data_IF_158821826037
#
_entry.id   IF_158821826037
#
_cell.length_a   1.000
_cell.length_b   1.000
_cell.length_c   1.000
_cell.angle_alpha   90.00
_cell.angle_beta   90.00
_cell.angle_gamma   90.00
#
_symmetry.space_group_name_H-M   'P 1'
#
loop_
_entity.id
_entity.type
_entity.pdbx_description
1 polymer ?
#
# COMPACT_ATOMS: atom_id res chain seq x y z
N UNK A 1 -12.18 14.88 2.67
CA UNK A 1 -13.20 14.38 3.33
C UNK A 1 -12.92 13.89 4.87
N UNK A 2 -14.22 14.74 5.62
CA UNK A 2 -14.43 14.32 7.07
C UNK A 2 -14.74 12.67 7.31
N UNK A 3 -13.80 12.32 8.22
CA UNK A 3 -14.33 11.30 9.59
C UNK A 3 -15.19 11.52 10.25
N UNK A 4 -16.72 11.47 10.06
CA UNK A 4 -17.60 11.24 11.40
C UNK A 4 -17.49 10.39 12.36
N UNK A 5 -16.87 10.98 13.22
CA UNK A 5 -16.92 10.30 14.70
C UNK A 5 -17.96 10.96 15.58
N UNK A 6 -19.02 10.10 15.54
CA UNK A 6 -20.05 10.63 16.60
C UNK A 6 -19.69 10.78 17.89
N UNK A 7 -19.89 11.80 18.55
CA UNK A 7 -19.63 12.13 19.90
C UNK A 7 -21.17 13.60 20.11
N UNK A 8 -21.35 12.68 21.38
CA UNK A 8 -22.54 13.70 22.14
C UNK A 8 -21.99 14.85 22.61
N UNK A 9 -22.62 15.85 22.61
CA UNK A 9 -22.26 17.29 22.89
C UNK A 9 -22.83 17.42 24.66
N UNK A 10 -21.71 18.15 25.17
CA UNK A 10 -21.41 19.01 26.48
C UNK A 10 -21.25 20.23 26.75
N UNK A 11 -21.56 21.17 27.53
CA UNK A 11 -21.73 22.97 28.18
C UNK A 11 -20.86 23.30 28.03
N UNK A 12 -20.70 24.44 27.95
CA UNK A 12 -19.92 26.07 28.17
C UNK A 12 -19.79 26.10 29.55
N UNK A 13 -18.91 26.33 29.82
CA UNK A 13 -18.18 27.54 30.97
C UNK A 13 -16.89 26.63 31.38
N UNK A 14 -15.62 27.23 31.36
CA UNK A 14 -14.61 27.04 32.36
C UNK A 14 -13.51 26.72 31.38
N UNK A 15 -12.21 27.95 32.19
CA UNK A 15 -11.17 28.33 31.54
C UNK A 15 -10.31 27.31 29.96
N UNK A 16 -10.07 28.18 29.36
CA UNK A 16 -8.86 27.68 28.16
C UNK A 16 -8.08 26.95 28.63
N UNK A 17 -8.32 25.91 28.89
CA UNK A 17 -6.77 24.33 29.06
C UNK A 17 -6.69 24.09 27.87
N UNK A 18 -5.67 24.64 27.20
CA UNK A 18 -4.92 24.04 26.28
C UNK A 18 -4.74 22.79 25.81
N UNK A 19 -5.80 22.31 25.15
CA UNK A 19 -5.85 21.25 24.73
C UNK A 19 -5.36 19.43 24.46
N UNK A 20 -4.26 20.28 23.16
CA UNK A 20 -3.88 20.03 22.91
C UNK A 20 -2.13 20.20 22.79
N UNK A 21 -1.38 19.56 23.09
CA UNK A 21 0.27 20.21 23.62
C UNK A 21 0.85 20.12 22.83
N UNK A 22 1.98 20.55 22.18
CA UNK A 22 3.34 20.02 21.35
C UNK A 22 4.72 20.01 22.03
N UNK A 23 5.17 18.28 21.40
CA UNK A 23 6.01 17.65 22.68
C UNK A 23 7.07 18.28 22.23
N UNK A 24 8.13 18.15 22.93
CA UNK A 24 9.66 19.26 22.48
C UNK A 24 10.15 18.19 21.15
N UNK A 25 9.93 17.13 21.04
CA UNK A 25 10.09 16.48 19.44
C UNK A 25 9.19 16.88 18.52
N UNK A 26 8.48 17.78 18.45
CA UNK A 26 7.94 17.97 17.82
C UNK A 26 6.40 16.93 17.48
N UNK A 27 5.67 16.49 18.59
CA UNK A 27 4.64 15.78 18.09
C UNK A 27 3.70 16.58 18.48
N UNK A 28 2.54 16.16 18.43
CA UNK A 28 1.01 16.84 19.25
C UNK A 28 0.14 15.74 19.67
N UNK A 29 0.03 16.34 21.10
CA UNK A 29 -0.82 15.00 21.85
C UNK A 29 -2.04 15.72 22.46
N UNK A 30 -3.04 15.08 22.80
CA UNK A 30 -4.10 15.31 23.74
C UNK A 30 -4.03 14.13 24.55
N UNK A 31 -3.59 14.85 25.65
CA UNK A 31 -2.98 13.97 27.30
C UNK A 31 -2.08 13.33 26.55
N UNK A 32 -2.70 11.69 27.00
CA UNK A 32 -2.07 10.77 26.60
C UNK A 32 -2.26 9.83 24.92
N UNK A 33 -2.64 10.55 24.73
CA UNK A 33 -3.42 10.34 22.71
C UNK A 33 -2.70 11.43 21.68
N UNK A 34 -1.56 9.93 21.08
CA UNK A 34 -0.87 10.77 19.87
C UNK A 34 -1.68 11.21 19.32
N UNK A 35 -1.89 12.95 18.57
CA UNK A 35 -2.50 13.30 17.67
C UNK A 35 -1.38 13.19 16.41
N UNK A 36 -0.79 13.76 16.25
CA UNK A 36 0.51 13.72 15.34
C UNK A 36 1.90 13.02 15.88
N UNK A 37 2.48 12.62 15.44
CA UNK A 37 4.04 11.58 15.05
C UNK A 37 4.66 12.94 14.83
N UNK A 38 5.61 13.40 15.28
CA UNK A 38 6.73 14.24 14.54
C UNK A 38 7.62 12.77 13.99
N UNK A 39 8.24 13.12 12.89
CA UNK A 39 8.79 12.06 12.09
C UNK A 39 10.13 10.73 12.65
N UNK A 40 11.05 11.33 14.20
CA UNK A 40 11.69 11.24 14.91
C UNK A 40 10.90 10.52 15.73
N UNK A 41 9.81 10.99 16.21
CA UNK A 41 9.29 9.89 16.83
C UNK A 41 8.41 8.65 16.33
N UNK A 42 7.82 8.72 15.32
CA UNK A 42 7.90 7.85 14.58
C UNK A 42 8.57 6.67 14.17
N UNK A 43 9.94 6.98 13.95
CA UNK A 43 11.15 6.48 13.29
C UNK A 43 11.29 5.81 14.85
N UNK A 44 11.37 6.42 16.00
CA UNK A 44 12.22 5.88 17.26
C UNK A 44 11.04 4.99 17.28
N UNK A 45 9.59 5.43 18.35
CA UNK A 45 8.91 4.55 18.49
C UNK A 45 7.88 3.59 17.95
N UNK A 46 7.90 3.55 16.60
CA UNK A 46 7.46 3.03 15.78
C UNK A 46 7.55 2.37 14.06
N UNK A 47 8.82 2.65 13.66
CA UNK A 47 9.63 2.24 12.90
C UNK A 47 10.27 0.82 13.23
N UNK A 48 11.37 1.78 14.14
CA UNK A 48 12.25 0.94 14.61
C UNK A 48 12.22 0.35 15.90
N UNK A 49 11.02 0.88 16.78
CA UNK A 49 10.63 0.46 17.78
C UNK A 49 9.66 -0.58 18.05
N UNK A 50 9.21 -0.75 19.31
CA UNK A 50 8.54 -1.61 19.77
C UNK A 50 6.93 -1.34 20.00
N UNK A 51 6.65 -0.09 19.81
CA UNK A 51 5.13 0.64 20.02
C UNK A 51 3.74 -0.02 19.32
N UNK A 52 2.54 0.16 19.77
CA UNK A 52 1.76 0.07 19.05
C UNK A 52 1.77 1.14 17.70
N UNK A 53 1.70 0.68 16.78
CA UNK A 53 1.84 1.11 15.26
C UNK A 53 0.85 2.19 15.12
N UNK A 54 -0.08 2.27 16.09
CA UNK A 54 -1.61 3.24 15.41
C UNK A 54 -1.49 4.20 17.19
N UNK A 55 -1.14 4.11 18.00
CA UNK A 55 -0.93 4.76 19.28
C UNK A 55 0.05 5.34 19.63
N UNK A 56 1.04 3.81 19.12
CA UNK A 56 2.28 4.54 19.92
C UNK A 56 2.43 4.04 21.42
N UNK A 57 1.44 3.16 21.79
CA UNK A 57 2.18 2.85 23.47
C UNK A 57 2.89 1.88 23.65
N UNK A 58 3.55 1.76 24.45
CA UNK A 58 4.36 1.22 24.37
C UNK A 58 4.23 -0.44 25.14
N UNK A 59 4.60 -1.21 24.72
CA UNK A 59 4.08 -2.93 25.33
C UNK A 59 3.92 -2.94 27.16
N UNK A 60 4.36 -2.11 27.51
CA UNK A 60 4.13 -2.64 28.61
C UNK A 60 3.37 -1.59 29.50
N UNK A 61 2.56 -0.54 28.81
CA UNK A 61 1.28 0.45 29.33
C UNK A 61 0.08 0.11 28.77
N UNK A 62 -0.10 -1.08 28.14
CA UNK A 62 -1.80 -2.07 27.64
C UNK A 62 -1.23 -3.01 27.26
N UNK A 63 -2.61 -4.02 27.31
CA UNK A 63 -2.20 -5.13 26.45
C UNK A 63 -2.14 -5.18 25.01
N UNK A 64 -1.20 -6.22 24.57
CA UNK A 64 -0.88 -6.51 23.12
C UNK A 64 -1.13 -7.67 23.09
N UNK A 65 -1.70 -7.75 21.27
CA UNK A 65 -2.58 -9.39 20.67
C UNK A 65 -1.92 -9.28 19.59
N UNK A 66 -0.46 -8.06 19.04
CA UNK A 66 -0.12 -8.35 17.92
C UNK A 66 -1.01 -8.10 17.13
N UNK A 67 -0.74 -7.48 15.70
CA UNK A 67 -1.47 -7.48 14.46
C UNK A 67 -0.70 -8.10 12.88
N UNK A 68 -1.79 -9.34 12.37
CA UNK A 68 -1.24 -9.61 11.09
C UNK A 68 -1.31 -8.45 10.33
N UNK A 69 -0.07 -8.33 9.41
CA UNK A 69 0.37 -7.99 8.28
C UNK A 69 -1.15 -7.84 6.99
N UNK A 70 -1.19 -9.54 6.99
CA UNK A 70 -2.30 -9.30 5.89
C UNK A 70 -3.59 -9.90 7.15
N UNK A 71 -5.23 -9.05 7.39
CA UNK A 71 -5.95 -9.70 8.11
C UNK A 71 -6.17 -10.61 8.02
N UNK A 72 -6.85 -11.42 9.42
CA UNK A 72 -6.98 -12.53 9.78
C UNK A 72 -8.29 -13.62 9.14
N UNK A 73 -9.15 -12.63 8.29
CA UNK A 73 -10.18 -13.25 7.55
C UNK A 73 -9.48 -12.93 6.25
N UNK A 74 -8.49 -12.38 5.32
CA UNK A 74 -8.05 -12.58 4.56
C UNK A 74 -7.30 -13.86 4.40
N UNK A 75 -6.79 -13.84 5.39
CA UNK A 75 -5.59 -15.34 5.85
C UNK A 75 -6.46 -16.71 5.89
N UNK A 76 -7.92 -16.49 6.07
CA UNK A 76 -9.10 -17.52 6.41
C UNK A 76 -9.52 -17.84 4.96
N UNK A 77 -9.83 -16.66 3.99
CA UNK A 77 -10.67 -16.58 3.09
C UNK A 77 -9.89 -17.46 2.05
N UNK A 78 -8.65 -16.78 1.99
CA UNK A 78 -7.63 -17.48 0.85
C UNK A 78 -6.76 -18.68 1.18
N UNK A 79 -7.04 -19.31 2.41
CA UNK A 79 -6.06 -20.19 3.13
C UNK A 79 -4.66 -19.95 2.76
N UNK A 80 -4.01 -18.78 3.22
CA UNK A 80 -3.30 -18.57 3.62
C UNK A 80 -2.39 -18.54 4.74
N UNK A 81 -2.92 -19.29 5.43
CA UNK A 81 -2.17 -19.04 7.28
C UNK A 81 -0.98 -19.98 6.86
N UNK A 82 -0.89 -21.37 6.21
CA UNK A 82 0.30 -22.45 6.15
C UNK A 82 1.37 -21.42 5.33
N UNK A 83 0.70 -21.16 4.10
CA UNK A 83 1.29 -20.60 2.97
C UNK A 83 2.58 -19.53 3.47
N UNK A 84 3.27 -19.24 2.14
CA UNK A 84 4.65 -18.34 2.28
C UNK A 84 4.76 -16.78 1.26
N UNK A 85 4.66 -16.08 2.03
CA UNK A 85 5.14 -14.74 1.10
C UNK A 85 6.66 -14.68 1.38
N UNK A 86 7.51 -14.65 -0.17
CA UNK A 86 9.07 -14.14 0.10
C UNK A 86 9.47 -12.56 0.07
N UNK A 87 10.13 -12.68 1.18
CA UNK A 87 10.51 -11.27 1.19
C UNK A 87 11.98 -10.44 0.66
N UNK A 88 12.36 -10.04 0.22
CA UNK A 88 13.66 -9.47 -0.45
C UNK A 88 14.62 -9.75 -0.60
N UNK A 89 15.28 -10.65 0.30
CA UNK A 89 16.18 -11.10 0.71
C UNK A 89 15.87 -12.80 -0.26
N UNK A 90 14.81 -13.20 -0.44
CA UNK A 90 14.44 -14.61 -0.99
C UNK A 90 14.02 -15.33 -0.35
N UNK A 91 13.67 -15.22 1.10
CA UNK A 91 13.29 -15.80 2.21
C UNK A 91 11.99 -15.93 1.98
N UNK A 92 11.36 -17.55 2.40
CA UNK A 92 10.31 -18.06 2.47
C UNK A 92 9.57 -17.31 4.38
N UNK A 93 8.52 -16.71 4.25
CA UNK A 93 7.67 -16.41 5.44
C UNK A 93 6.69 -16.74 6.02
N UNK A 94 6.29 -17.18 6.19
CA UNK A 94 4.45 -18.12 6.36
C UNK A 94 3.85 -16.27 6.96
N UNK A 95 2.78 -16.51 6.56
CA UNK A 95 1.44 -15.46 6.68
C UNK A 95 1.09 -15.35 7.67
N UNK A 96 0.70 -16.49 8.72
CA UNK A 96 0.44 -16.42 10.05
C UNK A 96 1.37 -16.34 11.00
N UNK A 97 2.60 -15.66 10.78
CA UNK A 97 3.76 -15.37 11.33
C UNK A 97 3.95 -13.98 11.18
N UNK A 98 3.40 -13.15 10.16
CA UNK A 98 3.94 -12.05 10.00
C UNK A 98 2.99 -10.89 10.75
N UNK A 99 3.79 -10.81 12.08
CA UNK A 99 2.49 -9.72 12.51
C UNK A 99 3.36 -8.91 13.13
N UNK A 100 2.86 -7.83 12.92
CA UNK A 100 3.85 -6.31 13.64
C UNK A 100 3.10 -5.78 15.60
N UNK A 101 3.45 -4.91 16.21
CA UNK A 101 3.11 -4.53 17.71
C UNK A 101 1.80 -3.72 17.42
N UNK A 102 0.88 -4.58 18.02
CA UNK A 102 -0.77 -3.70 18.29
C UNK A 102 -1.56 -3.69 19.61
N UNK A 103 -1.66 -2.73 20.23
CA UNK A 103 -2.50 -2.96 21.04
C UNK A 103 -3.30 -3.48 21.00
N UNK A 104 -4.51 -4.31 22.10
CA UNK A 104 -5.45 -4.84 21.56
C UNK A 104 -6.92 -3.70 21.54
N UNK A 105 -6.70 -2.73 22.05
CA UNK A 105 -7.76 -1.86 21.46
C UNK A 105 -7.65 -0.62 20.03
N UNK A 106 -6.79 -0.60 19.66
CA UNK A 106 -6.41 -0.31 18.36
C UNK A 106 -6.57 -1.45 17.32
N UNK A 107 -6.24 -2.90 17.50
CA UNK A 107 -6.95 -3.59 17.18
C UNK A 107 -7.88 -3.99 16.64
N UNK A 108 -8.62 -3.88 17.49
CA UNK A 108 -10.22 -4.17 17.80
C UNK A 108 -10.67 -2.76 16.79
N UNK A 109 -10.18 -1.60 17.34
CA UNK A 109 -10.61 -0.38 16.64
C UNK A 109 -10.77 -0.46 14.70
N UNK A 110 -9.36 -1.17 14.50
CA UNK A 110 -9.33 -0.72 13.20
C UNK A 110 -9.69 -2.23 12.40
N UNK A 111 -10.29 -3.24 12.76
CA UNK A 111 -10.70 -4.21 12.55
C UNK A 111 -12.31 -3.93 12.43
N UNK A 112 -12.74 -3.01 13.46
CA UNK A 112 -14.34 -2.60 13.22
C UNK A 112 -14.71 -1.23 11.72
N UNK A 113 -13.56 -0.37 11.93
CA UNK A 113 -13.66 0.42 11.21
C UNK A 113 -12.89 0.60 10.02
N UNK A 114 -12.10 -0.06 9.96
CA UNK A 114 -11.54 -0.53 8.56
C UNK A 114 -11.61 -1.77 7.35
N UNK A 115 -11.49 -2.95 8.53
CA UNK A 115 -11.89 -4.29 8.27
C UNK A 115 -13.06 -5.01 7.61
N UNK A 116 -13.92 -5.19 8.57
CA UNK A 116 -15.08 -5.41 8.60
C UNK A 116 -15.82 -4.87 7.44
N UNK A 117 -15.81 -3.62 7.03
CA UNK A 117 -16.23 -2.91 5.70
C UNK A 117 -15.95 -3.31 4.67
N UNK A 118 -14.44 -3.68 4.76
CA UNK A 118 -13.98 -4.07 3.32
C UNK A 118 -13.82 -5.90 3.27
N UNK A 119 -14.13 -6.37 4.50
CA UNK A 119 -14.67 -7.90 3.96
C UNK A 119 -16.12 -7.73 3.66
N UNK A 120 -16.58 -6.99 4.28
CA UNK A 120 -18.08 -7.38 3.61
C UNK A 120 -18.76 -6.93 2.39
N UNK A 121 -17.37 -5.89 1.58
CA UNK A 121 -17.57 -5.29 0.52
C UNK A 121 -17.06 -6.28 -0.59
N UNK A 122 -16.27 -7.06 0.14
CA UNK A 122 -15.69 -8.68 -0.74
C UNK A 122 -16.52 -9.71 -0.64
N UNK A 123 -17.52 -9.85 0.07
CA UNK A 123 -18.40 -10.74 0.13
C UNK A 123 -19.55 -10.66 -1.07
N UNK A 124 -19.19 -9.27 -1.95
CA UNK A 124 -20.68 -8.91 -3.03
C UNK A 124 -19.92 -10.23 -4.13
N UNK A 125 -21.26 -9.15 -4.97
CA UNK A 125 -20.63 -9.29 -6.40
C UNK A 125 -19.53 -9.14 -7.25
N UNK A 126 -18.81 -9.63 -8.23
CA UNK A 126 -17.73 -8.98 -9.06
C UNK A 126 -17.56 -8.09 -9.04
N UNK A 127 -18.50 -6.47 -8.57
CA UNK A 127 -18.28 -5.31 -8.88
C UNK A 127 -18.39 -4.35 -7.53
N UNK A 128 -18.76 -5.26 -6.63
CA UNK A 128 -19.09 -5.15 -5.29
C UNK A 128 -17.87 -4.00 -5.08
N UNK A 129 -16.70 -3.94 -4.82
CA UNK A 129 -15.31 -3.46 -4.50
C UNK A 129 -15.26 -1.93 -5.49
N UNK A 130 -15.87 -2.35 -6.67
CA UNK A 130 -15.68 -0.76 -7.31
C UNK A 130 -16.94 -0.11 -6.94
N UNK A 131 -18.21 -0.56 -7.01
CA UNK A 131 -19.38 0.04 -5.92
C UNK A 131 -19.12 0.89 -4.78
N UNK A 132 -18.26 -0.20 -3.87
CA UNK A 132 -17.51 0.11 -2.33
C UNK A 132 -16.77 1.77 -2.79
N UNK A 133 -16.04 1.68 -3.64
CA UNK A 133 -15.16 2.80 -4.08
C UNK A 133 -16.16 4.01 -4.54
N UNK A 134 -16.90 3.62 -5.58
CA UNK A 134 -18.01 4.47 -6.44
C UNK A 134 -19.11 5.21 -5.09
N UNK A 135 -19.54 4.51 -3.82
CA UNK A 135 -19.94 5.25 -2.97
C UNK A 135 -19.77 5.80 -1.92
N UNK A 136 -18.13 6.11 -2.31
CA UNK A 136 -17.32 7.43 -1.96
C UNK A 136 -16.60 6.63 -0.69
N UNK A 137 -16.60 5.07 -0.02
CA UNK A 137 -15.32 4.67 0.25
C UNK A 137 -14.26 4.08 0.08
N UNK A 138 -13.60 5.30 -0.85
CA UNK A 138 -12.50 4.71 -1.61
C UNK A 138 -11.07 4.70 -0.90
N UNK A 139 -11.46 5.93 0.34
CA UNK A 139 -10.91 6.53 1.30
C UNK A 139 -10.61 5.29 2.73
N UNK A 140 -11.30 4.65 2.08
CA UNK A 140 -11.85 3.45 3.58
C UNK A 140 -10.35 1.86 2.83
N UNK A 141 -10.87 2.43 1.53
CA UNK A 141 -9.47 1.05 0.90
C UNK A 141 -8.86 1.36 0.46
N UNK A 142 -8.24 2.80 0.08
CA UNK A 142 -6.57 3.07 0.36
C UNK A 142 -6.37 3.12 1.77
N UNK A 143 -7.01 3.25 2.79
CA UNK A 143 -6.33 3.07 4.13
C UNK A 143 -6.36 1.61 4.72
N UNK A 144 -6.79 0.53 4.17
CA UNK A 144 -6.75 -0.74 4.23
C UNK A 144 -5.14 -1.20 3.55
N UNK A 145 -4.89 -0.96 2.01
CA UNK A 145 -4.11 -0.92 1.57
C UNK A 145 -2.96 -0.46 2.24
N UNK A 146 -3.04 0.93 2.68
CA UNK A 146 -2.21 1.37 3.07
C UNK A 146 -1.54 0.85 4.93
N UNK A 147 -2.46 0.08 5.19
CA UNK A 147 -2.15 -0.34 6.52
C UNK A 147 -1.33 -1.77 6.65
N UNK A 148 -1.93 -2.43 5.12
CA UNK A 148 -1.05 -4.07 4.58
C UNK A 148 0.18 -3.26 4.30
N UNK A 149 0.43 -2.69 3.50
CA UNK A 149 1.65 -2.17 3.23
C UNK A 149 2.49 -1.18 3.90
N UNK A 150 1.76 -0.70 5.03
CA UNK A 150 3.15 0.04 6.23
C UNK A 150 3.19 -1.00 7.21
N UNK A 151 2.26 -2.31 7.44
CA UNK A 151 2.75 -3.56 8.29
C UNK A 151 4.07 -4.19 7.75
N UNK A 152 3.77 -4.75 6.09
CA UNK A 152 4.93 -5.18 5.57
C UNK A 152 6.33 -4.47 5.86
N UNK A 153 5.85 -2.95 5.72
CA UNK A 153 7.22 -2.66 5.80
C UNK A 153 7.89 -2.64 7.39
N UNK A 154 7.26 -2.20 8.37
CA UNK A 154 7.76 -2.06 9.84
C UNK A 154 8.08 -3.27 9.63
N UNK A 155 7.60 -5.12 9.41
CA UNK A 155 8.15 -6.20 9.83
C UNK A 155 9.29 -6.24 9.06
N UNK A 156 9.76 -5.36 8.23
CA UNK A 156 11.00 -5.70 7.50
C UNK A 156 12.88 -5.61 8.25
N UNK A 157 12.01 -4.80 9.34
CA UNK A 157 13.20 -4.19 10.68
C UNK A 157 13.94 -5.38 11.51
N UNK A 158 12.98 -6.36 11.10
CA UNK A 158 13.69 -7.89 11.96
C UNK A 158 14.26 -8.93 11.06
N UNK A 159 14.02 -8.24 9.32
CA UNK A 159 14.83 -9.43 8.60
C UNK A 159 15.74 -8.67 8.04
N UNK A 160 16.95 -9.71 8.04
CA UNK A 160 18.46 -9.51 7.36
C UNK A 160 18.41 -9.15 5.70
N UNK A 161 19.39 -7.84 5.41
CA UNK A 161 19.24 -8.24 3.74
C UNK A 161 20.20 -9.44 3.05
N UNK A 162 21.12 -9.83 3.95
CA UNK A 162 21.54 -11.16 3.89
C UNK A 162 21.45 -11.77 4.30
N UNK A 163 21.49 -13.24 3.97
CA UNK A 163 21.13 -14.36 4.66
C UNK A 163 21.85 -14.80 5.81
N UNK A 164 23.44 -14.83 4.93
CA UNK A 164 24.65 -15.40 5.80
C UNK A 164 24.38 -14.40 6.91
N UNK A 165 24.83 -15.05 8.05
CA UNK A 165 24.98 -14.44 9.22
C UNK A 165 26.07 -13.72 9.57
N UNK A 166 27.24 -14.20 8.59
CA UNK A 166 28.54 -13.70 8.76
C UNK A 166 28.72 -12.20 8.18
N UNK A 167 28.31 -12.15 7.34
CA UNK A 167 27.58 -10.69 6.31
C UNK A 167 26.74 -9.87 7.22
N UNK A 168 27.64 -8.67 8.01
CA UNK A 168 27.13 -7.39 8.14
C UNK A 168 26.44 -6.49 7.19
N UNK A 169 25.22 -6.79 6.52
CA UNK A 169 24.72 -6.35 5.71
C UNK A 169 23.46 -5.08 6.30
N UNK A 170 22.88 -5.53 7.57
CA UNK A 170 21.82 -5.13 8.12
C UNK A 170 20.63 -5.72 7.97
N UNK A 171 19.42 -5.07 7.85
CA UNK A 171 17.82 -5.27 8.33
C UNK A 171 17.65 -4.53 6.74
N UNK A 172 16.40 -5.63 6.37
CA UNK A 172 15.99 -4.78 4.83
C UNK A 172 15.42 -3.47 5.00
N UNK A 173 14.83 -3.23 6.35
CA UNK A 173 14.36 -1.55 6.82
C UNK A 173 15.29 -0.68 6.46
N UNK A 174 16.67 -1.22 6.35
CA UNK A 174 17.56 -0.09 6.40
C UNK A 174 17.72 0.73 5.17
N UNK A 175 17.43 0.53 4.22
CA UNK A 175 16.84 0.76 2.74
C UNK A 175 15.77 1.54 3.09
N UNK A 176 14.77 1.72 3.92
CA UNK A 176 13.55 2.38 3.46
C UNK A 176 13.74 3.78 3.99
N UNK A 177 13.03 4.63 3.28
CA UNK A 177 12.94 5.89 3.16
C UNK A 177 11.92 6.40 4.49
N UNK A 178 12.16 6.65 5.73
CA UNK A 178 10.90 6.65 6.76
C UNK A 178 9.98 7.96 6.51
N UNK A 179 10.41 8.61 5.52
CA UNK A 179 9.56 10.13 5.77
C UNK A 179 8.65 9.45 4.79
N UNK A 180 8.23 9.06 3.56
CA UNK A 180 7.32 8.60 3.07
C UNK A 180 6.23 7.63 3.79
N UNK A 181 6.77 6.54 4.31
CA UNK A 181 6.12 5.56 5.52
C UNK A 181 5.34 6.73 6.31
N UNK A 182 6.26 7.23 6.99
CA UNK A 182 5.77 8.37 7.76
C UNK A 182 4.69 9.00 7.80
N UNK A 183 4.41 9.77 6.42
CA UNK A 183 3.37 10.72 5.70
C UNK A 183 2.29 9.45 5.47
N UNK A 184 2.67 8.41 5.20
CA UNK A 184 1.28 7.23 4.57
C UNK A 184 0.54 6.67 6.48
N UNK A 185 1.51 6.79 7.51
CA UNK A 185 1.49 6.58 8.94
C UNK A 185 0.36 7.43 9.37
N UNK A 186 0.67 8.78 8.76
CA UNK A 186 -0.14 10.07 8.92
C UNK A 186 -1.80 9.75 8.82
N UNK A 187 -1.90 9.40 7.02
CA UNK A 187 -2.76 9.15 6.77
C UNK A 187 -3.72 7.92 7.29
N UNK A 188 -3.09 6.82 7.36
CA UNK A 188 -3.77 5.90 7.82
C UNK A 188 -4.57 5.87 9.05
N UNK A 189 -3.76 6.48 9.83
CA UNK A 189 -4.49 6.88 11.25
C UNK A 189 -5.94 8.06 11.28
N UNK A 190 -5.92 8.48 9.97
CA UNK A 190 -7.62 8.99 10.19
C UNK A 190 -8.91 8.37 10.80
N UNK A 191 -8.37 6.83 10.76
CA UNK A 191 -9.69 5.91 11.66
C UNK A 191 -9.65 6.71 13.35
N UNK A 192 -8.55 6.30 13.57
CA UNK A 192 -8.12 6.84 15.59
C UNK A 192 -8.13 8.32 15.47
N UNK A 193 -7.73 9.08 14.53
CA UNK A 193 -7.53 9.77 15.12
C UNK A 193 -8.62 11.22 14.11
N UNK A 194 -8.85 12.33 14.84
CA UNK A 194 -9.92 13.13 14.09
C UNK A 194 -9.32 14.16 13.19
N UNK A 195 -9.29 13.30 11.77
CA UNK A 195 -8.54 14.55 10.67
C UNK A 195 -8.76 14.75 9.51
N UNK A 196 -8.75 15.55 9.04
CA UNK A 196 -9.34 16.13 7.18
C UNK A 196 -8.38 15.71 6.56
N UNK A 197 -8.88 15.18 5.86
CA UNK A 197 -7.79 14.60 4.59
C UNK A 197 -8.19 15.58 3.44
N UNK A 198 -7.64 16.31 3.06
CA UNK A 198 -7.57 17.10 1.57
C UNK A 198 -7.32 15.29 0.27
N UNK A 199 -8.87 16.06 -0.71
CA UNK A 199 -8.40 15.11 -2.16
C UNK A 199 -7.26 15.03 -2.85
N UNK A 200 -6.14 15.58 -2.50
CA UNK A 200 -4.85 16.04 -3.52
C UNK A 200 -3.77 14.87 -2.18
N UNK A 201 -4.47 14.81 -1.11
CA UNK A 201 -3.72 14.09 -0.22
C UNK A 201 -3.22 12.37 -0.65
N UNK A 202 -4.35 11.92 -1.33
CA UNK A 202 -4.99 10.73 -1.79
C UNK A 202 -4.32 10.08 -2.82
N UNK A 203 -3.19 9.28 -2.81
CA UNK A 203 -2.68 8.95 -4.09
C UNK A 203 -3.49 7.60 -4.83
N UNK A 204 -2.73 7.53 -5.98
CA UNK A 204 -3.58 6.65 -7.22
C UNK A 204 -4.51 5.67 -6.79
N UNK A 205 -5.56 5.53 -6.89
CA UNK A 205 -6.43 3.74 -6.58
C UNK A 205 -7.79 3.47 -7.61
N UNK A 206 -7.43 2.23 -8.04
CA UNK A 206 -7.94 1.74 -9.11
C UNK A 206 -8.02 0.06 -8.87
N UNK A 207 -9.44 -0.52 -8.83
CA UNK A 207 -10.17 -1.96 -9.13
C UNK A 207 -10.24 -2.19 -10.29
N UNK A 208 -9.79 -3.29 -10.70
CA UNK A 208 -10.43 -3.91 -12.13
C UNK A 208 -10.86 -5.19 -12.04
N UNK A 209 -11.42 -5.82 -13.14
CA UNK A 209 -11.76 -7.15 -12.83
C UNK A 209 -10.58 -7.98 -13.57
N UNK A 210 -10.44 -9.26 -12.71
CA UNK A 210 -9.99 -10.23 -13.04
C UNK A 210 -10.21 -11.84 -13.60
N UNK A 211 -9.60 -12.23 -14.42
CA UNK A 211 -10.34 -13.62 -14.72
C UNK A 211 -9.10 -14.56 -14.15
N UNK A 212 -10.08 -15.43 -13.81
CA UNK A 212 -9.73 -16.58 -13.03
C UNK A 212 -9.51 -18.64 -13.75
N UNK A 213 -9.83 -18.33 -15.20
CA UNK A 213 -9.40 -19.48 -15.61
C UNK A 213 -8.06 -20.24 -15.90
N UNK A 214 -6.99 -19.49 -15.65
CA UNK A 214 -6.23 -19.93 -15.76
C UNK A 214 -4.93 -20.58 -14.23
N UNK A 215 -5.29 -20.36 -13.18
CA UNK A 215 -4.71 -20.17 -11.69
C UNK A 215 -5.36 -21.04 -10.94
N UNK A 216 -4.89 -21.86 -10.37
CA UNK A 216 -5.59 -22.70 -9.14
C UNK A 216 -5.86 -21.83 -8.24
N UNK A 217 -4.73 -20.13 -7.97
CA UNK A 217 -4.71 -19.66 -6.87
C UNK A 217 -5.50 -18.31 -6.80
N UNK A 218 -5.86 -17.92 -5.95
CA UNK A 218 -7.24 -16.92 -6.15
C UNK A 218 -6.79 -15.07 -5.06
N UNK A 219 -5.71 -15.92 -5.04
CA UNK A 219 -4.72 -14.43 -4.15
C UNK A 219 -3.80 -14.47 -4.87
N UNK A 220 -3.20 -13.13 -4.75
CA UNK A 220 -1.73 -12.48 -5.29
C UNK A 220 -1.71 -11.47 -4.62
N UNK A 221 -0.09 -11.07 -4.00
CA UNK A 221 0.14 -9.64 -3.49
C UNK A 221 1.29 -9.34 -4.19
N UNK A 222 1.80 -7.65 -4.53
CA UNK A 222 3.12 -7.11 -5.01
C UNK A 222 3.03 -5.72 -4.44
N UNK A 223 4.38 -5.63 -4.37
CA UNK A 223 4.45 -4.28 -3.89
C UNK A 223 6.55 -3.93 -4.48
N UNK A 224 6.79 -2.74 -4.76
CA UNK A 224 7.74 -2.04 -5.62
C UNK A 224 7.74 -1.40 -4.35
N UNK A 225 8.77 -1.04 -3.42
CA UNK A 225 9.28 -0.07 -2.19
C UNK A 225 9.17 1.66 -2.86
N UNK A 226 10.60 1.29 -3.77
CA UNK A 226 10.78 2.32 -4.81
C UNK A 226 10.21 3.36 -5.57
N UNK A 227 8.95 2.81 -5.34
CA UNK A 227 7.99 3.40 -5.46
C UNK A 227 6.43 3.88 -5.67
N UNK A 228 6.24 3.47 -3.93
CA UNK A 228 5.29 3.53 -3.03
C UNK A 228 4.14 2.69 -3.71
N UNK A 229 3.95 1.65 -4.69
CA UNK A 229 3.79 1.09 -5.27
C UNK A 229 2.71 -0.32 -4.82
N UNK A 230 1.84 -0.74 -5.12
CA UNK A 230 1.24 -2.18 -4.35
C UNK A 230 0.40 -2.38 -5.17
N UNK A 231 0.00 -4.06 -5.68
CA UNK A 231 -0.80 -4.47 -5.99
C UNK A 231 -1.62 -5.50 -5.00
N UNK A 232 -2.83 -5.87 -5.21
CA UNK A 232 -3.88 -6.54 -4.21
C UNK A 232 -4.66 -7.63 -4.98
N UNK A 233 -4.40 -8.74 -5.29
CA UNK A 233 -5.44 -9.63 -6.26
C UNK A 233 -6.20 -10.63 -5.02
N UNK A 234 -7.74 -10.59 -5.28
CA UNK A 234 -8.75 -10.89 -4.34
C UNK A 234 -9.48 -11.55 -5.38
N UNK A 235 -9.35 -13.16 -6.00
CA UNK A 235 -10.33 -13.99 -6.55
C UNK A 235 -10.37 -13.25 -8.07
N UNK A 236 -11.46 -12.72 -8.32
CA UNK A 236 -11.98 -12.29 -9.27
C UNK A 236 -11.65 -10.08 -9.69
N UNK A 237 -10.97 -9.30 -8.24
CA UNK A 237 -11.00 -7.99 -8.51
C UNK A 237 -9.38 -8.49 -8.28
N UNK A 238 -8.87 -7.31 -8.74
CA UNK A 238 -7.13 -6.48 -8.22
C UNK A 238 -7.32 -5.05 -7.99
N UNK A 239 -6.54 -4.67 -6.72
CA UNK A 239 -6.44 -3.32 -6.72
C UNK A 239 -5.30 -2.80 -7.04
N UNK A 240 -4.93 -2.02 -7.07
CA UNK A 240 -3.47 -1.28 -7.51
C UNK A 240 -3.74 0.21 -6.69
N UNK A 241 -2.44 0.36 -6.22
CA UNK A 241 -2.47 1.85 -5.23
C UNK A 241 -1.01 2.44 -5.72
N UNK A 242 -0.99 3.43 -5.78
CA UNK A 242 -0.04 4.39 -4.88
C UNK A 242 -0.21 5.16 -4.09
N UNK A 243 0.97 5.17 -3.05
CA UNK A 243 0.06 6.19 -1.75
C UNK A 243 0.83 7.45 -2.04
N UNK A 244 1.73 8.32 -2.70
CA UNK A 244 2.50 9.39 -2.77
C UNK A 244 2.41 10.28 -4.10
N UNK A 245 1.67 10.07 -4.57
CA UNK A 245 1.46 10.83 -6.37
C UNK A 245 0.10 11.31 -6.58
N UNK A 246 -0.66 11.70 -5.70
CA UNK A 246 -1.99 12.67 -5.92
C UNK A 246 -2.67 12.35 -6.90
N UNK A 247 -2.80 10.82 -7.07
CA UNK A 247 -3.80 10.46 -8.05
C UNK A 247 -3.43 10.74 -9.52
N UNK A 248 -1.71 10.99 -9.60
CA UNK A 248 -0.80 11.12 -10.88
C UNK A 248 -1.33 9.75 -12.07
N UNK A 249 -1.00 8.60 -11.09
CA UNK A 249 -0.99 7.14 -12.15
C UNK A 249 -2.29 7.40 -12.58
N UNK A 250 -2.86 7.05 -11.77
CA UNK A 250 -4.80 6.90 -11.57
C UNK A 250 -5.01 7.90 -13.16
N UNK A 251 -5.02 9.06 -13.01
CA UNK A 251 -5.29 9.92 -13.81
C UNK A 251 -4.72 9.66 -15.44
N UNK A 252 -3.84 9.03 -15.41
CA UNK A 252 -2.68 8.89 -16.59
C UNK A 252 -3.69 7.50 -17.07
N UNK A 253 -3.43 6.61 -16.44
CA UNK A 253 -3.97 5.27 -16.62
C UNK A 253 -5.77 4.86 -17.21
N UNK A 254 -6.61 6.38 -16.59
CA UNK A 254 -7.70 6.31 -16.88
C UNK A 254 -8.03 6.82 -18.48
N UNK A 255 -7.02 7.85 -18.80
CA UNK A 255 -7.19 8.36 -20.23
C UNK A 255 -6.51 7.83 -21.30
N UNK A 256 -5.23 6.91 -20.81
CA UNK A 256 -4.38 6.42 -21.96
C UNK A 256 -4.39 4.79 -22.18
N UNK A 257 -4.60 4.41 -20.88
CA UNK A 257 -4.81 2.62 -20.98
C UNK A 257 -5.72 1.69 -21.32
N UNK A 258 -6.96 2.54 -19.75
CA UNK A 258 -8.50 1.72 -19.38
C UNK A 258 -9.09 1.91 -20.82
N UNK A 259 -9.26 2.71 -21.48
CA UNK A 259 -9.32 3.03 -22.95
C UNK A 259 -9.74 1.60 -23.79
N UNK A 260 -8.19 0.89 -23.78
CA UNK A 260 -8.25 0.40 -24.26
C UNK A 260 -8.15 -1.18 -23.97
N UNK A 261 -7.88 -1.53 -22.86
CA UNK A 261 -8.75 -3.03 -22.20
C UNK A 261 -10.36 -3.09 -21.82
N UNK A 262 -10.15 -3.99 -23.35
CA UNK A 262 -11.24 -4.68 -23.51
C UNK A 262 -11.84 -5.45 -22.64
N UNK A 263 -11.33 -6.23 -21.71
CA UNK A 263 -11.87 -7.43 -20.53
C UNK A 263 -11.11 -7.53 -19.77
N UNK A 264 -11.41 -8.69 -18.95
CA UNK A 264 -10.69 -8.61 -18.04
C UNK A 264 -9.28 -9.17 -18.11
N UNK A 265 -8.18 -8.57 -16.81
CA UNK A 265 -6.90 -8.96 -17.06
C UNK A 265 -6.39 -10.30 -16.20
N UNK A 266 -5.80 -11.24 -16.78
CA UNK A 266 -4.81 -11.89 -16.38
C UNK A 266 -3.77 -11.56 -15.05
N UNK A 267 -3.73 -12.84 -14.14
CA UNK A 267 -2.47 -12.53 -13.02
C UNK A 267 -1.10 -12.16 -13.53
N UNK A 268 -0.55 -12.35 -14.89
CA UNK A 268 0.71 -11.77 -15.47
C UNK A 268 -0.02 -10.32 -15.50
N UNK A 269 -1.20 -10.44 -16.54
CA UNK A 269 -1.49 -8.78 -16.71
C UNK A 269 -1.12 -7.66 -15.27
N UNK A 270 -2.04 -8.15 -14.18
CA UNK A 270 -2.49 -7.83 -13.04
C UNK A 270 -0.68 -7.29 -12.52
N UNK A 271 0.41 -8.30 -12.68
CA UNK A 271 1.55 -7.43 -12.30
C UNK A 271 2.53 -6.70 -13.37
N UNK A 272 1.99 -6.30 -14.98
CA UNK A 272 2.33 -5.66 -15.79
C UNK A 272 1.60 -4.02 -15.19
N UNK A 273 0.51 -4.05 -15.08
CA UNK A 273 -0.80 -2.90 -14.84
C UNK A 273 0.17 -2.31 -13.05
N UNK A 274 0.87 -3.29 -12.73
CA UNK A 274 1.68 -2.77 -10.73
C UNK A 274 2.99 -2.02 -11.80
N UNK A 275 3.25 -2.16 -12.11
CA UNK A 275 4.39 -1.87 -12.91
C UNK A 275 4.31 -0.57 -13.84
N UNK A 276 3.12 -0.54 -14.45
CA UNK A 276 2.83 0.87 -14.95
C UNK A 276 2.45 1.98 -14.11
N UNK A 277 1.93 1.55 -12.74
CA UNK A 277 1.50 2.42 -11.85
C UNK A 277 2.99 3.12 -11.27
N UNK A 278 3.53 1.89 -11.14
CA UNK A 278 5.36 2.04 -10.71
C UNK A 278 6.43 3.19 -11.43
N UNK A 279 5.89 2.82 -12.97
CA UNK A 279 6.85 3.86 -13.76
C UNK A 279 5.99 4.64 -13.97
N UNK A 280 4.75 5.34 -13.65
CA UNK A 280 4.15 6.49 -13.51
C UNK A 280 4.58 7.63 -12.50
N UNK A 281 5.15 6.28 -11.41
CA UNK A 281 5.11 7.41 -10.20
C UNK A 281 7.24 7.77 -9.95
N UNK A 282 7.56 6.83 -10.64
CA UNK A 282 9.07 6.85 -10.93
C UNK A 282 9.43 8.07 -11.57
N UNK A 283 8.63 8.13 -12.74
CA UNK A 283 8.62 9.39 -13.97
C UNK A 283 8.09 10.76 -13.49
N UNK A 284 7.67 10.85 -12.18
CA UNK A 284 6.86 12.06 -12.20
C UNK A 284 7.87 13.44 -11.66
N UNK A 285 8.47 13.91 -12.81
CA UNK A 285 9.18 15.09 -12.97
C UNK A 285 9.07 15.84 -11.14
N UNK A 286 7.95 16.53 -11.09
CA UNK A 286 7.08 17.39 -9.56
C UNK A 286 6.59 16.49 -8.95
N UNK A 287 7.10 15.74 -7.82
CA UNK A 287 6.30 15.13 -6.88
C UNK A 287 5.74 16.02 -6.25
N UNK A 288 4.70 15.33 -5.77
CA UNK A 288 3.48 16.20 -4.66
C UNK A 288 4.18 16.38 -3.14
N UNK A 289 4.29 17.57 -2.79
CA UNK A 289 4.93 17.81 -1.04
C UNK A 289 3.45 17.44 -0.34
N UNK A 290 3.57 16.75 0.81
CA UNK A 290 2.54 16.57 1.97
C UNK A 290 2.62 17.20 3.13
N UNK A 291 1.94 17.89 3.87
CA UNK A 291 1.64 18.22 4.86
C UNK A 291 0.62 17.81 6.22
N UNK A 292 1.11 17.99 7.09
CA UNK A 292 0.32 17.64 8.33
C UNK A 292 0.12 19.84 8.77
N UNK A 293 -0.95 20.32 8.86
CA UNK A 293 -0.80 21.26 9.63
C UNK A 293 -1.93 20.84 10.87
N UNK A 294 -1.56 21.33 12.05
CA UNK A 294 -2.38 21.19 13.52
C UNK A 294 -2.59 22.69 14.06
N UNK A 295 -3.39 22.92 14.68
CA UNK A 295 -4.06 24.24 15.45
C UNK A 295 -4.50 23.78 16.79
N UNK A 296 -3.63 23.46 17.83
CA UNK A 296 -3.61 23.08 19.11
C UNK A 296 -4.73 23.92 19.97
N UNK A 297 -5.05 25.52 18.65
CA UNK A 297 -6.26 26.08 20.04
C UNK A 297 -7.75 25.16 19.08
N UNK A 298 -7.43 24.90 18.22
CA UNK A 298 -8.63 24.52 17.74
C UNK A 298 -8.87 23.07 17.59
N UNK A 299 -7.91 22.22 17.99
CA UNK A 299 -7.77 20.62 17.69
C UNK A 299 -8.18 20.41 16.31
N UNK A 300 -7.62 21.02 15.69
CA UNK A 300 -7.88 20.75 14.13
C UNK A 300 -6.29 19.72 13.66
N UNK A 301 -6.80 18.86 12.78
CA UNK A 301 -5.29 18.20 12.08
C UNK A 301 -5.94 18.19 11.19
N UNK A 302 -4.72 18.37 10.34
CA UNK A 302 -5.33 18.50 8.54
C UNK A 302 -4.31 18.47 8.08
N UNK A 303 -5.01 17.36 6.74
CA UNK A 303 -3.41 16.62 5.57
C UNK A 303 -3.62 17.31 4.53
N UNK A 304 -3.06 18.02 4.11
CA UNK A 304 -2.78 18.34 2.91
C UNK A 304 -1.40 18.20 1.63
N UNK A 305 -1.80 18.16 0.64
CA UNK A 305 -0.96 18.34 -0.55
C UNK A 305 -1.11 19.21 -1.58
N UNK A 306 0.80 19.68 -1.55
CA UNK A 306 1.00 20.53 -2.68
C UNK A 306 1.52 20.15 -4.03
N UNK A 307 1.26 20.48 -4.88
CA UNK A 307 1.48 19.44 -6.21
C UNK A 307 1.57 20.19 -7.21
N UNK A 308 2.31 20.23 -8.59
CA UNK A 308 2.16 20.69 -10.13
C UNK A 308 0.71 21.06 -10.17
N UNK A 309 0.39 22.17 -10.45
CA UNK A 309 -0.88 22.22 -11.73
C UNK A 309 -1.01 21.60 -12.76
N UNK A 310 0.04 21.44 -13.63
CA UNK A 310 0.31 20.51 -14.88
C UNK A 310 1.55 19.53 -14.64
N UNK A 311 1.33 18.36 -13.84
CA UNK A 311 2.18 17.66 -14.25
C UNK A 311 2.69 16.90 -14.90
N UNK A 312 4.06 16.43 -15.60
CA UNK A 312 4.84 16.11 -16.08
C UNK A 312 5.50 15.15 -16.19
N UNK A 313 5.64 13.94 -16.91
CA UNK A 313 6.49 12.75 -16.72
C UNK A 313 8.06 13.45 -17.37
N UNK A 314 8.92 12.97 -16.86
CA UNK A 314 10.51 12.90 -17.51
C UNK A 314 10.38 11.80 -18.57
N UNK A 315 11.50 11.96 -19.22
CA UNK A 315 11.61 10.93 -20.12
C UNK A 315 11.47 9.29 -19.56
N UNK A 316 11.01 8.32 -20.34
CA UNK A 316 10.91 6.62 -19.84
C UNK A 316 11.95 6.47 -19.87
N UNK A 317 12.35 5.78 -18.22
CA UNK A 317 13.77 5.09 -18.70
C UNK A 317 13.04 3.01 -18.72
N UNK A 318 13.27 2.82 -19.75
CA UNK A 318 13.35 1.40 -20.09
C UNK A 318 13.37 0.32 -19.29
N UNK A 319 15.28 0.79 -19.15
CA UNK A 319 16.14 -0.31 -18.29
C UNK A 319 15.44 -0.50 -17.01
N UNK A 320 15.03 0.84 -16.26
CA UNK A 320 14.00 0.62 -14.79
C UNK A 320 12.71 -0.52 -15.08
N UNK A 321 11.88 -0.06 -16.04
CA UNK A 321 11.05 -0.88 -16.74
C UNK A 321 11.25 -2.44 -16.62
N UNK A 322 11.67 -2.37 -17.25
CA UNK A 322 12.51 -3.95 -17.46
C UNK A 322 12.75 -4.61 -15.89
N UNK A 323 13.40 -3.76 -15.34
CA UNK A 323 14.15 -4.48 -13.69
C UNK A 323 12.77 -4.46 -13.17
N UNK A 324 12.06 -3.38 -12.97
CA UNK A 324 10.38 -3.57 -12.35
C UNK A 324 9.75 -4.87 -12.52
N UNK A 325 9.74 -4.87 -13.92
CA UNK A 325 8.52 -6.06 -14.70
C UNK A 325 9.64 -7.02 -13.91
N UNK A 326 10.82 -7.51 -14.32
CA UNK A 326 11.70 -8.33 -14.08
C UNK A 326 10.87 -9.43 -12.41
N UNK A 327 11.48 -7.91 -11.68
CA UNK A 327 11.07 -8.22 -10.18
C UNK A 327 9.29 -8.48 -9.71
N UNK A 328 8.87 -8.05 -10.71
CA UNK A 328 6.82 -8.15 -10.59
C UNK A 328 6.56 -9.39 -10.75
N UNK A 329 7.04 -9.96 -11.46
CA UNK A 329 6.85 -11.33 -12.31
C UNK A 329 7.30 -12.18 -11.09
N UNK A 330 8.60 -12.25 -11.24
CA UNK A 330 9.58 -12.97 -9.92
C UNK A 330 9.46 -14.52 -10.84
N UNK A 331 8.66 -15.23 -9.41
CA UNK A 331 8.85 -16.83 -9.94
C UNK A 331 7.99 -17.28 -11.23
N UNK A 332 7.80 -16.49 -11.40
CA UNK A 332 6.51 -16.94 -12.70
C UNK A 332 7.26 -17.00 -13.88
N UNK A 333 8.10 -16.25 -13.71
CA UNK A 333 9.30 -16.45 -15.10
C UNK A 333 9.55 -17.96 -15.90
N UNK A 334 9.51 -18.85 -14.55
CA UNK A 334 9.78 -20.17 -14.63
C UNK A 334 8.62 -20.73 -15.40
N UNK A 335 7.80 -20.54 -15.05
CA UNK A 335 6.05 -21.10 -15.92
C UNK A 335 5.99 -20.49 -17.21
N UNK A 336 6.82 -19.21 -17.80
CA UNK A 336 6.41 -18.46 -19.41
C UNK A 336 7.22 -19.85 -19.91
N UNK A 337 6.06 -20.21 -20.81
CA UNK A 337 6.50 -21.10 -22.38
C UNK A 337 6.81 -20.10 -23.35
N UNK A 338 8.38 -20.05 -23.19
CA UNK A 338 9.35 -19.74 -23.91
C UNK A 338 9.12 -21.33 -25.18
N UNK A 339 9.19 -21.78 -26.32
CA UNK A 339 9.81 -22.47 -26.76
C UNK A 339 11.19 -22.83 -27.01
N UNK A 340 11.64 -23.09 -25.83
CA UNK A 340 12.87 -23.65 -25.49
C UNK A 340 13.53 -22.92 -25.30
N UNK A 341 13.42 -21.30 -24.48
CA UNK A 341 14.16 -20.39 -23.96
C UNK A 341 14.89 -20.58 -22.95
N UNK A 342 16.11 -20.42 -22.39
CA UNK A 342 16.50 -19.90 -20.72
C UNK A 342 16.32 -18.90 -20.06
N UNK A 343 16.36 -19.39 -18.52
CA UNK A 343 16.30 -18.04 -18.20
C UNK A 343 16.69 -17.11 -18.38
N UNK A 344 18.09 -16.91 -18.85
CA UNK A 344 18.93 -15.95 -19.28
C UNK A 344 18.59 -15.07 -20.52
N UNK A 345 17.78 -15.85 -21.51
CA UNK A 345 17.19 -15.40 -22.44
C UNK A 345 15.72 -14.68 -22.50
N UNK A 346 15.28 -15.15 -21.78
CA UNK A 346 13.73 -14.42 -20.85
C UNK A 346 14.45 -13.08 -20.18
N UNK A 347 15.53 -13.41 -19.41
CA UNK A 347 15.76 -11.47 -18.58
C UNK A 347 16.78 -11.11 -19.22
N UNK A 348 16.96 -11.13 -20.59
CA UNK A 348 17.74 -10.52 -21.40
C UNK A 348 16.41 -9.69 -21.92
N UNK A 349 15.57 -10.27 -22.47
CA UNK A 349 14.20 -9.60 -23.07
C UNK A 349 13.30 -8.81 -22.60
N UNK A 350 13.14 -9.04 -21.34
CA UNK A 350 12.63 -8.74 -20.08
C UNK A 350 13.79 -7.28 -20.36
N UNK A 351 14.87 -7.05 -19.21
CA UNK A 351 16.07 -6.86 -18.93
C UNK A 351 15.79 -5.14 -20.36
N UNK A 352 15.28 -5.43 -21.49
CA UNK A 352 15.07 -4.07 -22.47
C UNK A 352 14.11 -3.54 -22.10
N UNK A 353 13.25 -3.25 -21.46
CA UNK A 353 11.81 -3.06 -20.87
C UNK A 353 10.71 -2.95 -21.87
N UNK A 354 11.05 -3.36 -22.88
CA UNK A 354 9.80 -2.90 -24.17
C UNK A 354 8.87 -4.73 -24.41
N UNK A 355 9.15 -5.34 -23.02
CA UNK A 355 8.13 -6.77 -23.53
C UNK A 355 7.00 -6.25 -22.75
N UNK A 356 5.66 -7.15 -23.05
CA UNK A 356 4.65 -7.24 -22.74
C UNK A 356 3.71 -8.04 -22.69
N UNK A 357 3.16 -8.36 -21.66
CA UNK A 357 1.99 -9.34 -21.46
C UNK A 357 0.35 -9.04 -21.39
N UNK A 358 -0.08 -7.30 -21.69
CA UNK A 358 -0.83 -6.82 -21.57
C UNK A 358 -0.91 -6.26 -23.32
N UNK A 359 -0.16 -5.85 -23.90
CA UNK A 359 -0.38 -5.67 -25.28
C UNK A 359 0.12 -6.95 -25.76
N UNK A 360 -0.19 -7.07 -26.95
CA UNK A 360 0.32 -7.52 -28.33
C UNK A 360 1.06 -6.86 -29.45
N UNK A 361 1.99 -7.14 -30.22
CA UNK A 361 2.79 -6.36 -31.29
C UNK A 361 2.28 -5.33 -31.95
N UNK A 362 0.42 -5.21 -32.10
CA UNK A 362 -0.25 -4.10 -32.76
C UNK A 362 -0.32 -3.36 -31.50
N UNK A 363 0.06 -3.63 -30.24
CA UNK A 363 -0.53 -2.48 -29.26
C UNK A 363 -2.44 -3.04 -28.82
N UNK A 364 -2.68 -3.96 -29.00
CA UNK A 364 -3.95 -4.42 -29.24
C UNK A 364 -4.29 -5.35 -27.88
N UNK A 365 -5.12 -5.38 -26.92
CA UNK A 365 -5.01 -6.04 -25.68
C UNK A 365 -5.37 -7.65 -25.93
N UNK A 366 -4.40 -8.37 -25.04
CA UNK A 366 -4.01 -9.20 -25.01
C UNK A 366 -5.34 -10.03 -24.70
N UNK A 367 -6.41 -10.70 -25.21
CA UNK A 367 -7.53 -11.23 -24.26
C UNK A 367 -7.16 -13.40 -24.57
N UNK A 368 -6.98 -13.34 -23.76
CA UNK A 368 -6.83 -14.79 -23.48
C UNK A 368 -5.32 -15.37 -23.03
N UNK A 369 -4.94 -16.55 -23.81
CA UNK A 369 -3.60 -17.23 -22.97
C UNK A 369 -3.51 -17.18 -24.50
N UNK A 370 -3.93 -16.26 -25.48
CA UNK A 370 -2.92 -16.26 -26.48
C UNK A 370 -1.76 -15.93 -26.12
N UNK A 371 -0.27 -17.38 -26.73
CA UNK A 371 1.19 -16.87 -26.75
C UNK A 371 1.74 -15.76 -27.76
N UNK A 372 1.19 -15.06 -27.71
CA UNK A 372 1.93 -13.85 -28.38
C UNK A 372 2.02 -12.29 -27.96
N UNK A 373 3.45 -12.58 -26.89
CA UNK A 373 4.04 -11.83 -26.24
C UNK A 373 4.46 -10.18 -27.00
N UNK A 374 4.44 -9.13 -26.63
CA UNK A 374 5.41 -8.37 -27.64
C UNK A 374 7.23 -7.87 -27.34
#
# INVERSE_FOLDING_TARGET
MKYENSSEGWDATGDLALTWTKTDDGSIVDGSKVIYFSTQRFIRDIALGNCCFICGAAPDTKPFNDEHVFPRWLLQRYNLFSRTITLPNGRPVRYDRHTVPCCEECNTLMGREIELPISAALDGSPHSVQDFVASGKGLHLFVWMGLIYLKLHLKNKTNRKVLDTRVDAGMIADDYDWYLLHHLHTVIRCFYIPTIIEPEVIGSLMVYPVRTEGSLDEFDFGDLHATQTMMLRLGRTAIFVVFDDSRGAQSYIQHNMLPKLTGPISELQVREIMVEFAMLNWHLKERPSFQSLCDTVREEHTIIARRSERPELVGWDLEVRGQLMWNAIGHAWSTFPSLGASEEEVKKVVLTGNMSVLWDNNGDFILGDTKRWK
#
